data_IF_690160890103
#
_entry.id   IF_690160890103
#
_cell.length_a   1.000
_cell.length_b   1.000
_cell.length_c   1.000
_cell.angle_alpha   90.00
_cell.angle_beta   90.00
_cell.angle_gamma   90.00
#
_symmetry.space_group_name_H-M   'P 1'
#
loop_
_entity.id
_entity.type
_entity.pdbx_description
1 polymer ?
#
# COMPACT_ATOMS: atom_id res chain seq x y z
N UNK A 1 13.73 8.22 -9.84
CA UNK A 1 12.84 7.29 -8.62
C UNK A 1 13.40 5.89 -8.19
N UNK A 2 13.49 5.26 -9.73
CA UNK A 2 13.86 3.66 -9.27
C UNK A 2 15.56 3.77 -8.85
N UNK A 3 16.14 4.64 -9.30
CA UNK A 3 17.55 4.86 -9.11
C UNK A 3 17.62 4.83 -7.80
N UNK A 4 16.86 6.48 -7.10
CA UNK A 4 17.22 6.99 -6.07
C UNK A 4 16.31 6.00 -5.09
N UNK A 5 15.68 5.02 -4.85
CA UNK A 5 15.27 4.03 -3.93
C UNK A 5 16.28 3.17 -3.43
N UNK A 6 17.15 2.80 -4.55
CA UNK A 6 18.07 1.74 -4.74
C UNK A 6 19.06 2.34 -4.51
N UNK A 7 19.51 3.51 -4.39
CA UNK A 7 21.04 4.52 -3.81
C UNK A 7 20.65 4.94 -3.01
N UNK A 8 19.27 5.01 -2.04
CA UNK A 8 18.69 5.08 -0.59
C UNK A 8 19.21 3.38 -0.20
N UNK A 9 19.15 2.37 -0.54
CA UNK A 9 19.15 0.94 -0.09
C UNK A 9 17.92 0.66 -0.35
N UNK A 10 17.02 0.81 -0.75
CA UNK A 10 15.76 0.32 -0.31
C UNK A 10 15.10 -0.71 -1.85
N UNK A 11 14.45 -1.33 -1.76
CA UNK A 11 13.81 -2.59 -2.32
C UNK A 11 12.50 -2.37 -3.50
N UNK A 12 11.76 -1.03 -2.84
CA UNK A 12 10.40 -0.85 -3.09
C UNK A 12 10.24 0.37 -3.80
N UNK A 13 9.36 0.80 -5.17
CA UNK A 13 9.00 2.14 -4.85
C UNK A 13 7.50 1.66 -5.22
N UNK A 14 7.07 2.58 -4.60
CA UNK A 14 5.00 2.72 -4.60
C UNK A 14 5.07 4.08 -4.99
N UNK A 15 3.88 3.70 -6.17
CA UNK A 15 3.25 4.64 -7.49
C UNK A 15 1.96 4.88 -7.04
N UNK A 16 1.10 5.60 -7.11
CA UNK A 16 -0.41 5.59 -7.10
C UNK A 16 -0.80 6.65 -8.29
N UNK A 17 -1.16 5.96 -8.92
CA UNK A 17 -2.30 6.54 -10.07
C UNK A 17 -3.75 6.28 -9.92
N UNK A 18 -4.31 7.26 -10.77
CA UNK A 18 -5.86 7.74 -10.77
C UNK A 18 -6.59 6.63 -12.03
N UNK A 19 -7.70 6.88 -12.31
CA UNK A 19 -8.22 6.02 -13.37
C UNK A 19 -7.67 6.86 -14.76
N UNK A 20 -7.65 8.76 -14.80
CA UNK A 20 -7.67 9.32 -16.20
C UNK A 20 -6.24 9.06 -16.33
N UNK A 21 -4.93 9.00 -15.35
CA UNK A 21 -3.49 8.62 -15.60
C UNK A 21 -3.53 7.03 -15.98
N UNK A 22 -3.86 6.12 -15.61
CA UNK A 22 -4.00 4.60 -16.00
C UNK A 22 -4.16 4.81 -17.63
N UNK A 23 -5.62 5.95 -18.25
CA UNK A 23 -5.91 5.97 -19.33
C UNK A 23 -5.59 6.68 -20.14
N UNK A 24 -4.35 7.66 -19.54
CA UNK A 24 -2.96 8.49 -20.41
C UNK A 24 -2.21 7.44 -20.80
N UNK A 25 -1.93 7.29 -21.87
CA UNK A 25 -0.84 6.90 -22.75
C UNK A 25 0.16 7.13 -22.28
N UNK A 26 0.89 8.52 -22.27
CA UNK A 26 2.07 8.80 -21.56
C UNK A 26 2.19 8.77 -20.18
N UNK A 27 1.48 8.79 -19.51
CA UNK A 27 1.66 8.08 -18.14
C UNK A 27 2.12 6.41 -17.72
N UNK A 28 1.19 5.94 -18.58
CA UNK A 28 1.32 4.25 -18.61
C UNK A 28 2.69 4.30 -19.50
N UNK A 29 3.00 4.97 -19.90
CA UNK A 29 4.03 4.68 -20.66
C UNK A 29 5.17 5.21 -19.52
N UNK A 30 5.31 5.86 -18.80
CA UNK A 30 6.47 6.34 -17.39
C UNK A 30 5.78 5.44 -16.94
N UNK A 31 4.92 4.33 -16.12
CA UNK A 31 4.63 3.13 -15.18
C UNK A 31 5.84 2.45 -16.01
N UNK A 32 5.27 1.93 -16.65
CA UNK A 32 6.35 0.66 -18.07
C UNK A 32 7.72 0.92 -18.07
N UNK A 33 7.98 2.15 -18.04
CA UNK A 33 9.75 2.80 -17.92
C UNK A 33 9.95 2.35 -16.43
N UNK A 34 9.09 2.45 -15.26
CA UNK A 34 9.48 2.28 -14.11
C UNK A 34 9.63 1.18 -14.15
N UNK A 35 9.08 -0.07 -14.37
CA UNK A 35 8.98 -1.31 -14.12
C UNK A 35 10.30 -1.81 -14.79
N UNK A 36 10.66 -1.41 -16.37
CA UNK A 36 11.69 -1.86 -17.00
C UNK A 36 12.68 -1.61 -16.16
N UNK A 37 12.99 -0.63 -15.36
CA UNK A 37 14.31 0.27 -14.67
C UNK A 37 14.30 -0.89 -13.26
N UNK A 38 12.94 -1.24 -12.50
CA UNK A 38 13.01 -2.15 -11.54
C UNK A 38 13.42 -3.37 -11.72
N UNK A 39 12.96 -4.13 -13.17
CA UNK A 39 13.35 -5.49 -13.53
C UNK A 39 15.29 -4.99 -13.45
N UNK A 40 15.33 -4.28 -13.76
CA UNK A 40 17.06 -4.27 -13.98
C UNK A 40 17.78 -3.70 -12.72
N UNK A 41 17.26 -3.37 -11.89
CA UNK A 41 17.96 -2.86 -11.00
C UNK A 41 17.66 -3.68 -9.51
N UNK A 42 16.67 -4.92 -9.94
CA UNK A 42 16.10 -5.84 -8.82
C UNK A 42 15.08 -4.52 -7.75
N UNK A 43 14.56 -4.06 -7.93
CA UNK A 43 14.00 -3.24 -7.43
C UNK A 43 12.01 -3.40 -7.55
N UNK A 44 11.06 -3.53 -6.74
CA UNK A 44 9.81 -3.53 -7.05
C UNK A 44 9.02 -2.68 -7.21
N UNK A 45 8.53 -2.34 -8.24
CA UNK A 45 7.39 -1.10 -8.36
C UNK A 45 6.35 -1.72 -7.99
N UNK A 46 5.77 -1.23 -7.06
CA UNK A 46 4.37 -1.29 -6.20
C UNK A 46 3.20 -0.06 -6.83
N UNK A 47 2.72 -0.87 -7.83
CA UNK A 47 1.65 0.16 -8.21
C UNK A 47 0.10 0.19 -7.59
N UNK A 48 -0.58 1.19 -6.73
CA UNK A 48 -1.90 1.61 -6.30
C UNK A 48 -2.78 2.00 -7.78
N UNK A 49 -3.84 1.72 -7.53
CA UNK A 49 -5.07 2.24 -7.73
C UNK A 49 -5.65 3.47 -6.83
N UNK A 50 -5.68 4.94 -6.92
CA UNK A 50 -6.39 5.63 -6.10
C UNK A 50 -7.42 6.36 -6.93
N UNK A 51 -8.68 6.69 -5.98
CA UNK A 51 -9.52 7.63 -6.53
C UNK A 51 -8.95 9.15 -6.83
N UNK A 52 -9.88 9.10 -7.93
CA UNK A 52 -9.73 11.08 -8.01
C UNK A 52 -10.43 11.98 -7.02
N UNK A 53 -11.64 11.40 -6.66
CA UNK A 53 -11.78 12.04 -5.09
C UNK A 53 -11.25 11.64 -4.01
N UNK A 54 -11.14 13.48 -2.87
CA UNK A 54 -10.77 13.19 -1.76
C UNK A 54 -8.93 12.65 -1.74
N UNK A 55 -8.43 12.77 -2.67
CA UNK A 55 -7.10 11.98 -2.47
C UNK A 55 -6.77 10.78 -2.66
N UNK A 56 -8.33 10.23 -3.02
CA UNK A 56 -8.03 8.56 -2.75
C UNK A 56 -8.59 8.00 -1.74
N UNK A 57 -8.54 8.69 -0.63
CA UNK A 57 -8.67 7.92 1.14
C UNK A 57 -9.95 8.02 1.64
N UNK A 58 -10.41 6.67 1.71
CA UNK A 58 -11.81 6.49 2.82
C UNK A 58 -12.65 6.27 1.67
N UNK A 59 -12.48 5.64 0.57
CA UNK A 59 -13.72 5.74 -0.79
C UNK A 59 -13.73 4.10 -0.57
N UNK A 60 -15.33 3.82 -0.48
CA UNK A 60 -15.62 2.51 -1.35
C UNK A 60 -16.28 2.66 -2.73
N UNK A 61 -15.76 1.66 -3.86
CA UNK A 61 -16.34 1.90 -5.16
C UNK A 61 -16.90 1.24 -4.86
N UNK A 62 -18.20 1.20 -5.81
CA UNK A 62 -19.14 0.36 -5.88
C UNK A 62 -19.76 0.67 -7.37
N UNK A 63 -20.90 -0.26 -7.76
CA UNK A 63 -21.47 -0.08 -9.56
C UNK A 63 -20.32 0.19 -10.34
N UNK A 64 -20.98 0.80 -11.03
CA UNK A 64 -20.21 1.53 -12.22
C UNK A 64 -18.57 1.95 -12.07
N UNK A 65 -18.09 2.68 -10.72
CA UNK A 65 -16.60 2.75 -10.50
C UNK A 65 -15.82 1.77 -10.29
N UNK A 66 -17.09 0.27 -9.36
CA UNK A 66 -15.99 -0.56 -9.08
C UNK A 66 -15.37 -1.43 -10.07
N UNK A 67 -16.54 -1.25 -11.48
CA UNK A 67 -16.54 -1.79 -12.78
C UNK A 67 -15.10 -1.56 -13.10
N UNK A 68 -15.44 -0.25 -13.30
CA UNK A 68 -13.84 0.87 -14.12
C UNK A 68 -12.76 0.62 -13.62
N UNK A 69 -12.27 0.75 -12.13
CA UNK A 69 -11.21 0.04 -11.68
C UNK A 69 -10.83 -1.29 -11.78
N UNK A 70 -11.78 -1.94 -11.70
CA UNK A 70 -11.13 -3.78 -11.95
C UNK A 70 -11.17 -3.52 -13.52
N UNK A 71 -11.51 -2.91 -14.20
CA UNK A 71 -10.86 -3.17 -15.63
C UNK A 71 -9.32 -1.96 -15.80
N UNK A 72 -9.70 -1.35 -15.23
CA UNK A 72 -8.08 -0.81 -14.67
C UNK A 72 -7.03 -1.49 -14.39
N UNK A 73 -7.31 -1.99 -13.42
CA UNK A 73 -6.65 -3.16 -12.75
C UNK A 73 -5.90 -4.35 -14.17
N UNK A 74 -7.12 -4.62 -14.37
CA UNK A 74 -6.71 -5.99 -15.93
C UNK A 74 -6.16 -5.57 -16.49
N UNK A 75 -6.01 -4.27 -16.87
CA UNK A 75 -5.61 -3.41 -18.03
C UNK A 75 -4.04 -3.43 -17.65
N UNK A 76 -4.07 -3.05 -16.54
CA UNK A 76 -2.43 -3.06 -15.62
C UNK A 76 -1.55 -3.60 -15.75
N UNK A 77 -2.81 -4.93 -15.18
CA UNK A 77 -1.64 -6.43 -15.04
C UNK A 77 -2.01 -6.78 -16.67
N UNK A 78 -2.06 -6.54 -17.70
CA UNK A 78 -2.39 -7.25 -18.83
C UNK A 78 -1.23 -6.71 -19.83
N UNK A 79 -0.57 -5.57 -19.05
CA UNK A 79 0.60 -4.68 -19.64
C UNK A 79 2.01 -5.15 -18.95
N UNK A 80 1.76 -5.02 -17.77
CA UNK A 80 3.11 -4.86 -17.31
C UNK A 80 3.19 -6.38 -16.14
N UNK A 81 1.96 -7.43 -15.65
CA UNK A 81 2.04 -8.09 -14.68
C UNK A 81 2.83 -9.25 -15.14
N UNK A 82 3.76 -9.75 -16.03
CA UNK A 82 4.41 -10.10 -16.79
C UNK A 82 6.27 -9.96 -16.67
N UNK A 83 6.44 -8.74 -15.83
CA UNK A 83 7.29 -8.15 -15.04
C UNK A 83 7.63 -8.85 -13.64
N UNK A 84 8.96 -9.01 -14.04
CA UNK A 84 8.98 -9.54 -12.01
C UNK A 84 9.14 -8.77 -11.10
N UNK A 85 9.50 -7.06 -11.09
CA UNK A 85 9.52 -6.00 -10.60
C UNK A 85 7.83 -5.34 -10.47
N UNK A 86 6.94 -6.17 -10.81
CA UNK A 86 5.69 -5.58 -10.93
C UNK A 86 4.80 -5.96 -9.86
N UNK A 87 4.59 -4.93 -9.03
CA UNK A 87 3.74 -4.96 -7.52
C UNK A 87 1.93 -4.49 -7.91
N UNK A 88 0.89 -5.87 -7.81
CA UNK A 88 -0.07 -5.07 -7.84
C UNK A 88 -0.25 -4.85 -5.98
N UNK A 89 -0.65 -3.44 -5.86
CA UNK A 89 -1.86 -2.91 -4.97
C UNK A 89 -2.85 -2.55 -4.91
N UNK A 90 -4.05 -3.05 -4.48
CA UNK A 90 -5.16 -3.07 -4.93
C UNK A 90 -6.02 -1.98 -4.95
N UNK A 91 -5.94 -1.17 -4.02
CA UNK A 91 -6.30 0.23 -3.89
C UNK A 91 -6.19 0.96 -2.71
N UNK A 92 -5.78 2.55 -2.91
CA UNK A 92 -5.25 3.38 -1.93
C UNK A 92 -6.10 3.17 -0.48
N UNK A 93 -6.03 3.07 0.54
CA UNK A 93 -6.42 3.97 1.48
C UNK A 93 -8.14 3.49 1.33
N UNK A 94 -8.63 1.95 0.66
CA UNK A 94 -10.31 1.80 0.85
C UNK A 94 -11.05 2.09 2.17
N UNK A 95 -11.80 2.66 1.93
CA UNK A 95 -12.90 2.65 2.95
C UNK A 95 -12.53 3.22 4.71
N UNK A 96 -13.37 3.73 4.95
CA UNK A 96 -13.34 4.37 6.48
C UNK A 96 -13.48 3.19 7.58
N UNK A 97 -14.29 2.15 7.83
CA UNK A 97 -14.20 1.05 8.13
C UNK A 97 -14.36 -0.29 7.86
N UNK A 98 -14.09 -1.39 7.76
CA UNK A 98 -14.27 -2.72 7.73
C UNK A 98 -16.17 -3.56 7.52
N UNK A 99 -16.08 -2.48 6.49
CA UNK A 99 -17.13 -2.94 5.96
C UNK A 99 -17.48 -4.51 5.32
N UNK A 100 -18.73 -4.96 4.61
CA UNK A 100 -18.64 -5.93 3.70
C UNK A 100 -18.47 -5.19 1.84
N UNK A 101 -18.59 -4.22 2.20
CA UNK A 101 -18.74 -3.62 0.71
C UNK A 101 -17.21 -2.86 0.57
N UNK A 102 -16.72 -2.75 1.23
CA UNK A 102 -15.15 -2.81 1.36
C UNK A 102 -14.52 -4.28 0.78
N UNK A 103 -14.76 -5.10 1.35
CA UNK A 103 -14.65 -6.56 1.33
C UNK A 103 -14.96 -6.60 -0.18
N UNK A 104 -16.06 -6.65 -0.69
CA UNK A 104 -16.46 -6.91 -2.02
C UNK A 104 -15.64 -6.07 -2.81
N UNK A 105 -15.15 -5.03 -2.78
CA UNK A 105 -14.43 -3.90 -3.48
C UNK A 105 -12.91 -5.04 -4.17
N UNK A 106 -12.28 -4.75 -2.17
CA UNK A 106 -11.05 -5.47 -2.78
C UNK A 106 -11.20 -6.85 -3.36
N UNK A 107 -12.21 -7.98 -2.82
CA UNK A 107 -12.54 -9.22 -3.46
C UNK A 107 -12.87 -8.90 -5.21
N UNK A 108 -13.48 -7.33 -5.33
CA UNK A 108 -13.69 -7.84 -7.21
C UNK A 108 -11.81 -7.34 -7.78
N UNK A 109 -11.25 -6.57 -7.12
CA UNK A 109 -9.89 -6.01 -7.70
C UNK A 109 -9.02 -7.08 -7.62
N UNK A 110 -9.05 -7.84 -6.60
CA UNK A 110 -7.81 -9.06 -6.43
C UNK A 110 -8.43 -10.37 -7.54
N UNK A 111 -9.62 -10.33 -7.96
CA UNK A 111 -10.05 -11.23 -8.64
C UNK A 111 -10.01 -10.73 -10.41
N UNK A 112 -9.98 -9.38 -10.85
CA UNK A 112 -9.75 -8.94 -11.88
C UNK A 112 -8.27 -8.90 -12.24
N UNK A 113 -7.24 -8.95 -11.31
CA UNK A 113 -5.79 -9.13 -11.46
C UNK A 113 -5.65 -10.64 -11.69
N UNK A 114 -5.93 -11.57 -11.51
CA UNK A 114 -6.15 -12.99 -11.04
C UNK A 114 -6.67 -13.60 -12.39
N UNK A 115 -8.07 -12.89 -12.93
CA UNK A 115 -8.50 -13.90 -14.04
C UNK A 115 -8.01 -12.91 -15.31
N UNK A 116 -7.00 -11.56 -15.00
CA UNK A 116 -6.28 -11.61 -15.87
C UNK A 116 -5.06 -12.00 -16.03
N UNK A 117 -5.13 -13.31 -15.17
CA UNK A 117 -3.60 -14.55 -15.80
C UNK A 117 -2.21 -13.80 -14.65
N UNK A 118 -2.55 -12.51 -13.68
CA UNK A 118 -1.24 -12.26 -12.52
C UNK A 118 -1.01 -13.45 -11.64
N UNK A 119 -0.03 -13.27 -11.70
CA UNK A 119 0.93 -14.47 -10.66
C UNK A 119 1.73 -14.12 -9.95
N UNK A 120 2.16 -12.55 -9.72
CA UNK A 120 3.23 -12.24 -9.35
C UNK A 120 2.09 -11.41 -7.62
N UNK A 121 2.70 -11.20 -7.02
CA UNK A 121 2.42 -10.61 -5.77
C UNK A 121 1.62 -9.61 -5.55
N UNK A 122 0.27 -9.84 -4.46
CA UNK A 122 -0.88 -8.82 -4.63
C UNK A 122 -0.93 -7.79 -3.22
N UNK A 123 -0.43 -6.80 -2.98
CA UNK A 123 -1.18 -6.35 -1.82
C UNK A 123 -2.59 -5.41 -1.61
N UNK A 124 -2.81 -5.53 -0.72
CA UNK A 124 -4.18 -5.39 -0.11
C UNK A 124 -4.17 -4.77 1.10
N UNK A 125 -4.40 -2.93 0.92
CA UNK A 125 -4.14 -2.23 2.12
C UNK A 125 -5.34 -2.32 2.74
N UNK A 126 -5.18 -2.03 4.41
CA UNK A 126 -6.64 -2.00 5.26
C UNK A 126 -7.80 -1.57 4.77
N UNK A 127 -8.95 -1.72 5.51
CA UNK A 127 -10.01 -0.75 5.88
C UNK A 127 -9.48 0.31 7.02
N UNK A 128 -10.44 1.49 7.17
CA UNK A 128 -9.88 2.57 8.13
C UNK A 128 -8.42 3.39 7.22
N UNK A 129 -8.67 3.71 6.16
CA UNK A 129 -8.02 4.50 5.82
C UNK A 129 -6.69 3.63 5.18
N UNK A 130 -6.41 2.57 5.23
CA UNK A 130 -5.24 1.85 5.38
C UNK A 130 -4.63 1.84 6.14
N UNK A 131 -5.34 2.02 7.74
CA UNK A 131 -4.40 2.16 9.02
C UNK A 131 -5.01 0.92 10.06
N UNK A 132 -6.23 -0.16 9.06
CA UNK A 132 -6.37 -1.51 9.80
C UNK A 132 -6.96 -0.70 11.38
N UNK A 133 -6.78 -1.87 12.65
CA UNK A 133 -6.47 -1.26 14.04
C UNK A 133 -5.67 -0.15 14.36
N UNK A 134 -4.44 0.14 13.56
CA UNK A 134 -4.22 1.45 14.56
C UNK A 134 -4.86 2.79 13.77
N UNK A 135 -5.93 2.66 12.65
CA UNK A 135 -6.48 4.01 12.47
C UNK A 135 -8.03 3.71 12.78
N UNK A 136 -8.70 2.47 13.41
CA UNK A 136 -10.39 2.03 13.25
C UNK A 136 -10.29 1.32 14.99
N UNK A 137 -11.03 0.82 14.29
CA UNK A 137 -11.91 -0.15 15.86
C UNK A 137 -11.37 -1.85 15.56
N UNK A 138 -11.68 -1.81 14.18
CA UNK A 138 -11.55 -3.71 13.20
C UNK A 138 -10.62 -3.40 12.07
N UNK A 139 -9.98 -4.05 12.02
CA UNK A 139 -9.16 -4.81 10.41
C UNK A 139 -10.28 -5.48 9.66
N UNK A 140 -9.97 -4.60 8.28
CA UNK A 140 -11.12 -5.80 7.29
C UNK A 140 -10.00 -6.65 6.94
N UNK A 141 -8.79 -5.98 6.86
CA UNK A 141 -8.34 -7.43 6.20
C UNK A 141 -8.56 -8.67 6.87
N UNK A 142 -8.13 -8.71 8.32
CA UNK A 142 -8.17 -9.65 9.30
C UNK A 142 -9.80 -10.14 9.10
N UNK A 143 -10.83 -9.29 9.00
CA UNK A 143 -12.24 -9.83 9.66
C UNK A 143 -12.41 -10.37 8.47
N UNK A 144 -12.66 -10.10 7.07
CA UNK A 144 -12.48 -10.47 5.85
C UNK A 144 -11.90 -12.08 4.77
N UNK A 145 -10.59 -11.92 5.83
CA UNK A 145 -9.40 -12.90 5.57
C UNK A 145 -9.66 -13.82 4.59
N UNK A 146 -11.26 -14.56 4.82
CA UNK A 146 -11.24 -15.69 4.17
C UNK A 146 -12.16 -15.55 2.68
N UNK A 147 -12.74 -14.21 2.90
CA UNK A 147 -13.09 -13.75 1.39
C UNK A 147 -12.16 -13.38 0.24
N UNK A 148 -11.27 -12.51 0.90
CA UNK A 148 -9.68 -11.84 0.06
C UNK A 148 -9.21 -13.20 -0.61
N UNK A 149 -8.76 -14.39 0.49
CA UNK A 149 -8.26 -15.58 -0.02
C UNK A 149 -9.33 -16.11 -0.87
N UNK A 150 -10.39 -16.31 -1.42
CA UNK A 150 -11.24 -17.21 -1.75
C UNK A 150 -11.23 -15.84 -3.40
N UNK A 151 -11.22 -14.92 -3.33
CA UNK A 151 -10.92 -14.17 -4.22
C UNK A 151 -9.39 -14.05 -4.52
N UNK A 152 -8.38 -14.23 -4.17
CA UNK A 152 -7.07 -14.54 -4.64
C UNK A 152 -6.55 -15.81 -5.31
N UNK A 153 -7.53 -17.18 -4.42
CA UNK A 153 -7.43 -18.58 -5.27
C UNK A 153 -6.30 -19.05 -4.81
N UNK A 154 -6.22 -20.58 -4.64
CA UNK A 154 -5.33 -21.64 -4.29
C UNK A 154 -3.86 -21.40 -4.39
N UNK A 155 -3.93 -21.29 -5.82
CA UNK A 155 -2.32 -21.44 -6.85
C UNK A 155 -1.73 -20.59 -6.41
N UNK A 156 -2.05 -19.07 -6.04
CA UNK A 156 -1.39 -17.76 -5.83
C UNK A 156 -0.20 -17.60 -5.07
N UNK A 157 0.75 -16.57 -4.59
CA UNK A 157 1.15 -16.50 -3.62
C UNK A 157 0.14 -16.13 -2.97
N UNK A 158 0.46 -15.96 -1.42
CA UNK A 158 -0.33 -15.41 -0.26
C UNK A 158 -0.18 -13.51 -0.44
N UNK A 159 -1.34 -13.05 -0.19
CA UNK A 159 -1.64 -11.75 -0.40
C UNK A 159 -0.96 -11.05 0.85
N UNK A 160 -0.37 -9.94 0.51
CA UNK A 160 0.17 -9.27 1.91
C UNK A 160 -0.86 -8.20 2.29
N UNK A 161 -0.65 -7.63 3.63
CA UNK A 161 -1.33 -7.02 4.05
C UNK A 161 -1.09 -5.64 4.29
N UNK A 162 -1.56 -4.46 3.91
CA UNK A 162 -0.56 -3.37 3.87
C UNK A 162 -1.51 -2.50 5.09
N UNK A 163 -0.47 -1.66 5.63
CA UNK A 163 -0.75 -0.42 7.03
C UNK A 163 -0.67 0.37 6.71
N UNK A 164 -1.05 1.56 6.92
CA UNK A 164 -0.58 3.03 6.75
C UNK A 164 -0.68 3.36 7.92
N UNK A 165 0.54 3.78 8.54
CA UNK A 165 1.07 3.88 9.99
C UNK A 165 1.08 5.26 10.23
N UNK A 166 0.46 5.80 10.60
CA UNK A 166 0.37 7.47 11.16
C UNK A 166 -0.31 7.86 12.37
N UNK A 167 -0.80 6.85 13.10
CA UNK A 167 -1.37 6.55 14.65
C UNK A 167 0.04 7.62 15.51
N UNK A 168 -0.80 8.84 15.67
CA UNK A 168 -0.17 9.40 16.80
C UNK A 168 -0.23 9.26 18.49
N UNK A 169 -1.24 8.62 18.74
CA UNK A 169 -1.43 7.90 20.25
C UNK A 169 -0.87 7.37 20.91
N UNK A 170 -0.25 7.47 22.65
CA UNK A 170 0.14 6.79 23.44
C UNK A 170 0.33 5.03 23.08
N UNK A 171 -0.44 4.84 22.70
CA UNK A 171 -0.87 3.40 22.36
C UNK A 171 -0.74 2.57 20.59
N UNK A 172 -0.33 3.50 20.11
CA UNK A 172 0.33 3.36 18.67
C UNK A 172 1.07 2.20 18.87
N UNK A 173 2.08 2.33 18.79
CA UNK A 173 3.24 0.77 19.22
C UNK A 173 2.32 -0.11 19.44
N UNK A 174 1.75 -0.35 20.42
CA UNK A 174 0.86 -1.36 20.89
C UNK A 174 -0.29 -1.84 19.83
N UNK A 175 -0.59 -1.05 19.39
CA UNK A 175 -1.69 -1.23 18.41
C UNK A 175 -1.39 -1.58 16.75
N UNK A 176 -0.32 -1.06 16.50
CA UNK A 176 0.63 -1.89 15.56
C UNK A 176 1.55 -3.02 15.94
N UNK A 177 1.45 -3.30 16.89
CA UNK A 177 2.35 -4.62 17.29
C UNK A 177 1.22 -5.80 17.31
N UNK A 178 -0.22 -5.16 17.68
CA UNK A 178 -1.45 -5.96 17.96
C UNK A 178 -1.88 -6.09 16.34
N UNK A 179 -1.99 -5.64 15.19
CA UNK A 179 -2.18 -5.73 13.86
C UNK A 179 -1.06 -6.47 13.06
N UNK A 180 0.16 -6.41 13.42
CA UNK A 180 1.03 -7.38 12.80
C UNK A 180 1.05 -8.55 13.41
N UNK A 181 0.53 -8.82 14.30
CA UNK A 181 0.54 -10.35 15.13
C UNK A 181 -1.16 -11.27 14.56
N UNK A 182 -1.87 -9.75 13.96
CA UNK A 182 -3.46 -10.30 13.65
C UNK A 182 -3.28 -10.47 12.08
N UNK A 183 -2.98 -10.02 11.30
CA UNK A 183 -2.38 -9.95 9.86
C UNK A 183 -1.41 -11.45 9.72
N UNK A 184 -0.72 -11.62 10.36
CA UNK A 184 0.17 -13.07 10.26
C UNK A 184 -0.51 -13.75 10.53
N UNK A 185 -1.13 -14.16 11.87
CA UNK A 185 -2.57 -14.91 12.11
C UNK A 185 -3.33 -15.40 11.18
N UNK A 186 -4.04 -14.09 10.53
CA UNK A 186 -4.66 -14.63 9.41
C UNK A 186 -4.19 -14.94 8.25
N UNK A 187 -2.90 -14.99 8.13
CA UNK A 187 -2.10 -15.68 7.13
C UNK A 187 -1.75 -14.58 5.62
N UNK A 188 -1.40 -13.52 6.51
CA UNK A 188 -1.18 -12.58 5.49
C UNK A 188 0.30 -12.12 5.96
N UNK A 189 0.82 -11.88 4.46
CA UNK A 189 2.28 -11.31 5.06
C UNK A 189 2.33 -9.53 5.65
N UNK A 190 2.64 -9.11 6.64
CA UNK A 190 2.37 -7.72 6.96
C UNK A 190 3.49 -6.69 6.20
N UNK A 191 2.80 -5.67 5.56
CA UNK A 191 3.63 -4.40 5.42
C UNK A 191 3.10 -3.12 6.12
N UNK A 192 4.00 -2.19 5.80
CA UNK A 192 3.81 -0.82 6.56
C UNK A 192 4.10 -0.36 5.05
N UNK A 193 2.53 -0.04 4.05
CA UNK A 193 2.99 0.69 2.70
C UNK A 193 2.93 2.17 2.89
N UNK A 194 2.49 2.65 4.03
CA UNK A 194 3.18 3.87 4.10
C UNK A 194 3.63 4.07 5.63
N UNK A 195 4.36 4.73 6.24
CA UNK A 195 4.56 5.64 7.48
C UNK A 195 5.69 7.06 7.07
N UNK A 196 4.88 7.81 7.88
CA UNK A 196 5.59 9.51 8.02
C UNK A 196 5.46 9.86 8.85
N UNK A 197 6.48 11.03 9.38
CA UNK A 197 6.17 11.81 10.60
C UNK A 197 5.73 13.02 10.10
N UNK A 198 4.99 13.48 8.59
CA UNK A 198 4.41 14.65 8.42
C UNK A 198 2.89 13.89 8.56
N UNK A 199 1.71 14.55 8.52
CA UNK A 199 0.29 14.42 8.50
C UNK A 199 0.41 15.41 7.53
N UNK A 200 -0.81 15.06 6.46
CA UNK A 200 -1.01 16.30 5.66
C UNK A 200 -2.67 16.64 6.15
N UNK A 201 -2.84 18.24 6.66
CA UNK A 201 -3.95 18.55 7.24
C UNK A 201 -4.68 19.45 6.05
N UNK A 202 -4.51 19.48 4.76
CA UNK A 202 -4.95 20.04 3.29
C UNK A 202 -4.37 20.91 2.84
N UNK A 203 -4.68 21.33 1.40
CA UNK A 203 -3.99 21.84 0.58
C UNK A 203 -2.74 21.64 0.61
N UNK A 204 -1.75 22.32 0.59
CA UNK A 204 0.29 22.50 1.22
C UNK A 204 0.39 22.67 2.77
N UNK A 205 -0.61 21.91 3.60
CA UNK A 205 -0.34 21.97 5.26
C UNK A 205 -0.01 20.45 5.50
N UNK A 206 1.14 20.84 6.46
CA UNK A 206 1.24 19.55 6.92
C UNK A 206 1.63 19.64 8.69
N UNK A 207 1.24 18.44 9.44
CA UNK A 207 1.60 18.76 10.59
C UNK A 207 2.69 17.51 11.01
N UNK A 208 3.78 17.92 11.68
CA UNK A 208 5.05 17.28 12.46
C UNK A 208 4.40 15.61 13.30
N UNK A 209 4.52 14.69 13.40
CA UNK A 209 3.94 13.43 13.72
C UNK A 209 4.85 12.62 14.09
N UNK A 210 5.53 12.20 15.02
CA UNK A 210 6.83 11.55 15.02
C UNK A 210 6.58 9.96 15.34
N UNK A 211 5.43 9.57 16.07
CA UNK A 211 4.50 8.91 17.12
C UNK A 211 4.43 7.44 15.80
N UNK A 212 3.99 7.37 14.72
CA UNK A 212 3.98 6.46 13.74
C UNK A 212 5.32 5.98 13.17
N UNK A 213 6.41 7.07 13.29
CA UNK A 213 7.96 6.70 13.29
C UNK A 213 8.33 5.50 14.15
N UNK A 214 7.82 6.34 15.36
CA UNK A 214 8.41 5.48 16.96
C UNK A 214 7.61 4.39 16.84
N UNK A 215 6.71 3.99 16.75
CA UNK A 215 5.53 2.57 17.17
C UNK A 215 6.04 1.58 15.56
N UNK A 216 6.92 1.98 15.06
CA UNK A 216 7.03 1.09 13.82
C UNK A 216 8.89 0.66 13.89
N UNK A 217 9.80 1.68 14.88
CA UNK A 217 10.69 1.44 15.42
C UNK A 217 10.37 0.35 16.43
N UNK A 218 9.78 0.70 17.26
CA UNK A 218 8.94 -0.39 18.68
C UNK A 218 8.74 -1.71 17.78
N UNK A 219 8.26 -1.69 16.84
CA UNK A 219 7.64 -2.80 16.37
C UNK A 219 8.73 -3.59 15.29
N UNK A 220 9.69 -2.94 14.98
CA UNK A 220 10.86 -3.53 14.42
C UNK A 220 11.71 -5.04 14.16
N UNK A 221 11.31 -5.63 15.63
CA UNK A 221 11.39 -7.10 15.66
C UNK A 221 10.62 -7.72 15.19
N UNK A 222 8.85 -7.50 15.21
CA UNK A 222 7.70 -8.27 14.65
C UNK A 222 8.04 -8.24 13.24
N UNK A 223 8.19 -6.81 12.99
CA UNK A 223 8.38 -6.45 10.80
C UNK A 223 9.08 -7.51 10.59
N UNK A 224 10.36 -7.70 10.80
CA UNK A 224 11.50 -8.46 10.72
C UNK A 224 11.07 -9.86 10.84
N UNK A 225 11.29 -9.74 11.60
CA UNK A 225 10.22 -11.77 11.50
C UNK A 225 9.10 -12.47 11.24
N UNK A 226 8.51 -11.37 10.48
CA UNK A 226 7.19 -11.77 9.48
C UNK A 226 8.00 -11.02 7.58
N UNK A 227 9.06 -10.98 8.27
CA UNK A 227 9.46 -10.27 6.68
C UNK A 227 8.74 -9.42 5.84
N UNK A 228 8.33 -7.99 6.69
CA UNK A 228 7.35 -7.17 6.15
C UNK A 228 8.41 -6.12 5.54
N UNK A 229 8.08 -5.48 4.54
CA UNK A 229 8.74 -4.41 3.90
C UNK A 229 7.48 -3.08 4.50
N UNK A 230 8.86 -1.85 4.76
CA UNK A 230 8.21 -0.60 5.39
C UNK A 230 8.60 0.46 4.19
N UNK A 231 7.45 0.94 3.39
CA UNK A 231 7.81 2.23 3.28
C UNK A 231 7.59 3.74 3.56
N UNK A 232 7.96 4.20 3.54
CA UNK A 232 8.12 6.07 3.55
C UNK A 232 6.98 6.65 2.80
N UNK A 233 6.56 7.44 3.37
CA UNK A 233 5.55 8.87 2.63
C UNK A 233 6.68 9.30 2.31
N UNK A 234 6.22 10.21 1.06
CA UNK A 234 7.38 10.50 0.34
C UNK A 234 7.39 12.18 0.97
N UNK A 235 6.83 12.68 2.02
CA UNK A 235 6.22 13.69 2.46
C UNK A 235 7.04 13.47 3.95
N UNK A 236 7.80 13.98 4.25
CA UNK A 236 8.48 14.25 5.68
C UNK A 236 9.44 15.20 6.07
N UNK A 237 9.07 15.12 7.46
CA UNK A 237 9.69 16.18 8.65
C UNK A 237 11.23 16.15 8.99
N UNK A 238 12.03 16.95 8.13
CA UNK A 238 13.79 16.75 8.58
C UNK A 238 14.15 18.45 8.85
N UNK A 239 14.60 18.61 9.65
CA UNK A 239 14.78 19.57 10.47
C UNK A 239 13.88 21.01 10.52
N UNK A 240 12.95 20.50 10.87
CA UNK A 240 11.49 21.16 10.78
C UNK A 240 10.79 21.82 9.47
N UNK A 241 11.73 21.06 8.84
CA UNK A 241 10.65 21.38 7.00
C UNK A 241 9.82 20.30 6.59
N UNK A 242 9.30 20.39 5.63
CA UNK A 242 8.89 19.16 4.57
C UNK A 242 9.89 19.12 3.38
N UNK A 243 10.17 17.86 3.26
CA UNK A 243 10.87 17.23 2.07
C UNK A 243 10.24 16.42 1.55
N UNK A 244 10.44 16.29 0.03
CA UNK A 244 9.76 15.60 -0.57
C UNK A 244 10.66 14.32 -1.30
N UNK A 245 11.00 13.59 -0.65
CA UNK A 245 12.19 12.80 -0.83
C UNK A 245 11.65 11.07 -1.32
N UNK A 246 12.46 10.10 -1.95
CA UNK A 246 11.96 9.44 -2.17
C UNK A 246 12.82 8.40 -1.08
N UNK A 247 12.17 7.16 -0.27
CA UNK A 247 13.09 6.45 0.80
C UNK A 247 13.31 7.40 1.86
N UNK A 248 13.42 6.28 2.84
CA UNK A 248 13.94 7.40 4.21
C UNK A 248 15.38 8.01 4.37
N UNK A 249 15.76 9.66 5.04
CA UNK A 249 17.16 9.49 4.92
C UNK A 249 17.72 8.88 6.23
N UNK A 250 19.12 8.48 5.87
CA UNK A 250 20.22 7.58 6.83
C UNK A 250 19.44 7.64 8.03
N UNK A 251 19.00 8.86 8.71
CA UNK A 251 19.13 9.10 10.19
C UNK A 251 17.70 8.76 9.99
N UNK A 252 16.47 8.09 9.33
CA UNK A 252 15.24 8.04 9.75
C UNK A 252 15.14 6.30 9.34
N UNK A 253 16.31 5.63 9.05
CA UNK A 253 15.63 4.17 8.64
C UNK A 253 16.13 4.13 9.94
N UNK A 254 15.13 2.36 9.78
CA UNK A 254 15.26 1.78 10.71
C UNK A 254 16.21 0.89 10.86
N UNK A 255 16.65 0.93 11.98
CA UNK A 255 18.00 -0.29 11.84
C UNK A 255 17.91 -1.44 12.88
#
# INVERSE_FOLDING_TARGET
MVEDVKNAGGGTLRIQMTHDQINDPAQMAKLKAMVDAGDKQGVKVQFTFRDNANGGGGNVLTGDKLKQAADDVKNVVSALGKHPSFVLDTFNEGGKSATQDWANMQSTLIKSARDAGYKGDIVVEDSNWGGGLTAGGESGLVKYAAQLKAANGSNNPGLIGSIHEYASGADASSRLGSEIKALSGAGFKPQIGEVGNANWTGGSNFEQRDGANQAVKDNMGALKAAGADVLPWMDQFQGGKIKHDVGFSKGDQFS
#
